data_IF_312360207163
#
_entry.id   IF_312360207163
#
_cell.length_a   1.000
_cell.length_b   1.000
_cell.length_c   1.000
_cell.angle_alpha   90.00
_cell.angle_beta   90.00
_cell.angle_gamma   90.00
#
_symmetry.space_group_name_H-M   'P 1'
#
loop_
_entity.id
_entity.type
_entity.pdbx_description
1 polymer ?
#
# COMPACT_ATOMS: atom_id res chain seq x y z
N UNK A 1 -23.00 -14.39 12.51
CA UNK A 1 -22.29 -13.33 11.59
C UNK A 1 -22.98 -13.71 9.97
N UNK A 2 -23.29 -13.64 9.00
CA UNK A 2 -23.30 -13.51 7.94
C UNK A 2 -22.12 -12.93 6.53
N UNK A 3 -21.74 -13.64 6.40
CA UNK A 3 -19.88 -14.07 5.66
C UNK A 3 -19.90 -12.84 4.63
N UNK A 4 -20.55 -11.98 4.58
CA UNK A 4 -20.45 -10.68 3.42
C UNK A 4 -20.10 -9.48 3.79
N UNK A 5 -20.41 -9.26 4.76
CA UNK A 5 -19.88 -7.60 5.44
C UNK A 5 -18.14 -7.36 5.26
N UNK A 6 -17.90 -6.19 4.30
CA UNK A 6 -16.03 -6.22 4.30
C UNK A 6 -15.78 -5.55 5.77
N UNK A 7 -14.67 -6.48 6.15
CA UNK A 7 -14.05 -5.74 7.27
C UNK A 7 -12.51 -5.84 7.14
N UNK A 8 -12.01 -4.29 7.23
CA UNK A 8 -10.67 -4.26 7.50
C UNK A 8 -9.61 -4.60 8.78
N UNK A 9 -8.59 -5.09 8.61
CA UNK A 9 -7.73 -5.94 9.02
C UNK A 9 -6.57 -4.89 8.73
N UNK A 10 -6.17 -4.42 9.73
CA UNK A 10 -4.84 -3.47 10.07
C UNK A 10 -3.48 -4.04 11.00
N UNK A 11 -2.86 -4.72 9.82
CA UNK A 11 -1.70 -5.88 10.85
C UNK A 11 -0.97 -5.37 11.32
N UNK A 12 0.07 -5.37 12.53
CA UNK A 12 1.19 -4.57 12.87
C UNK A 12 1.90 -5.38 12.84
N UNK A 13 2.48 -6.17 12.85
CA UNK A 13 3.49 -7.21 12.66
C UNK A 13 4.53 -7.03 13.51
N UNK A 14 4.64 -5.61 13.94
CA UNK A 14 6.00 -5.21 14.89
C UNK A 14 5.36 -5.85 16.60
N UNK A 15 3.88 -5.55 16.81
CA UNK A 15 2.98 -5.49 18.02
C UNK A 15 2.81 -7.01 17.86
N UNK A 16 2.43 -7.67 16.91
CA UNK A 16 1.96 -8.76 16.47
C UNK A 16 0.41 -9.07 16.87
N UNK A 17 0.09 -7.98 16.87
CA UNK A 17 -1.74 -7.13 17.14
C UNK A 17 -2.12 -6.37 15.76
N UNK A 18 -3.86 -6.42 15.36
CA UNK A 18 -4.55 -6.20 14.37
C UNK A 18 -5.42 -5.31 14.80
N UNK A 19 -5.88 -4.28 14.23
CA UNK A 19 -6.84 -3.02 14.41
C UNK A 19 -8.36 -3.87 13.12
N UNK A 20 -9.08 -4.15 13.60
CA UNK A 20 -10.17 -4.92 13.02
C UNK A 20 -11.44 -3.70 13.08
N UNK A 21 -11.84 -3.19 12.00
CA UNK A 21 -12.96 -2.34 11.85
C UNK A 21 -14.12 -3.59 10.95
N UNK A 22 -15.07 -3.75 11.74
CA UNK A 22 -16.61 -4.61 10.96
C UNK A 22 -16.98 -3.62 9.88
N UNK A 23 -18.14 -3.85 9.82
CA UNK A 23 -18.93 -3.25 8.73
C UNK A 23 -19.34 -1.89 8.72
N UNK A 24 -18.81 -0.83 7.72
CA UNK A 24 -19.00 0.39 7.50
C UNK A 24 -20.55 0.93 7.90
N UNK A 25 -20.55 1.90 8.45
CA UNK A 25 -22.06 2.61 8.53
C UNK A 25 -22.81 3.18 7.11
N UNK A 26 -21.53 3.68 6.46
CA UNK A 26 -21.40 3.98 5.35
C UNK A 26 -20.01 4.26 4.12
N UNK A 27 -19.96 4.24 2.93
CA UNK A 27 -19.04 4.42 2.19
C UNK A 27 -18.70 5.76 1.26
N UNK A 28 -17.07 6.49 1.73
CA UNK A 28 -16.60 7.15 0.36
C UNK A 28 -15.65 6.83 -0.37
N UNK A 29 -16.38 6.93 -1.76
CA UNK A 29 -15.32 6.46 -2.29
C UNK A 29 -14.84 7.37 -3.62
N UNK A 30 -13.78 7.31 -4.50
CA UNK A 30 -13.69 8.51 -6.10
C UNK A 30 -13.50 6.95 -6.99
N UNK A 31 -14.13 7.17 -8.13
CA UNK A 31 -13.62 6.26 -9.06
C UNK A 31 -12.72 7.01 -9.69
N UNK A 32 -13.45 8.22 -10.26
CA UNK A 32 -13.49 9.71 -11.51
C UNK A 32 -12.34 10.65 -11.16
N UNK A 33 -11.26 11.08 -11.49
CA UNK A 33 -10.17 12.23 -11.39
C UNK A 33 -11.64 13.31 -10.38
N UNK A 34 -12.39 13.76 -11.52
CA UNK A 34 -13.39 14.89 -10.81
C UNK A 34 -14.15 14.91 -9.43
N UNK A 35 -14.36 13.32 -9.08
CA UNK A 35 -14.81 12.84 -7.91
C UNK A 35 -14.01 13.11 -6.31
N UNK A 36 -12.87 13.08 -6.41
CA UNK A 36 -11.87 12.99 -5.61
C UNK A 36 -11.41 14.27 -4.92
N UNK A 37 -12.00 15.52 -5.53
CA UNK A 37 -11.83 16.43 -4.35
C UNK A 37 -13.09 16.37 -3.43
N UNK A 38 -14.41 16.60 -4.46
CA UNK A 38 -16.00 16.24 -3.07
C UNK A 38 -15.73 15.30 -2.32
N UNK A 39 -14.78 14.18 -2.38
CA UNK A 39 -14.79 12.60 -1.70
C UNK A 39 -13.91 13.05 -0.73
N UNK A 40 -13.02 13.83 -0.71
CA UNK A 40 -11.90 13.68 0.07
C UNK A 40 -12.48 15.11 1.32
N UNK A 41 -13.28 16.32 0.91
CA UNK A 41 -13.71 17.01 1.68
C UNK A 41 -15.08 15.93 2.56
N UNK A 42 -15.35 15.37 1.90
CA UNK A 42 -16.81 14.38 2.70
C UNK A 42 -15.62 13.48 3.58
N UNK A 43 -14.84 13.15 3.35
CA UNK A 43 -13.83 12.03 4.72
C UNK A 43 -13.36 13.37 5.71
N UNK A 44 -13.29 14.40 5.14
CA UNK A 44 -12.62 15.68 6.53
C UNK A 44 -13.79 15.98 7.11
N UNK A 45 -14.91 16.23 6.61
CA UNK A 45 -15.88 16.18 7.74
C UNK A 45 -16.69 15.39 8.04
N UNK A 46 -16.23 13.48 7.93
CA UNK A 46 -16.93 12.67 8.70
C UNK A 46 -15.45 12.54 9.86
N UNK A 47 -14.39 12.92 9.90
CA UNK A 47 -13.69 12.45 10.51
C UNK A 47 -13.69 13.91 12.15
N UNK A 48 -14.19 15.19 11.29
CA UNK A 48 -14.41 16.52 12.26
C UNK A 48 -15.50 16.14 13.00
N UNK A 49 -16.61 15.11 13.07
CA UNK A 49 -17.75 14.51 13.17
C UNK A 49 -17.19 13.61 14.69
N UNK A 50 -16.01 13.03 14.35
CA UNK A 50 -15.67 11.94 15.26
C UNK A 50 -15.89 10.54 15.16
N UNK A 51 -16.37 10.21 13.87
CA UNK A 51 -16.27 8.91 12.95
C UNK A 51 -14.74 8.65 12.62
N UNK A 52 -14.73 7.16 12.68
CA UNK A 52 -13.34 6.60 12.23
C UNK A 52 -13.53 5.95 10.29
N UNK A 53 -11.91 6.33 9.70
CA UNK A 53 -12.54 5.39 8.62
C UNK A 53 -11.40 4.17 8.34
N UNK A 54 -11.77 3.21 7.72
CA UNK A 54 -10.76 2.71 7.43
C UNK A 54 -10.79 1.90 5.32
N UNK A 55 -9.85 2.06 5.09
CA UNK A 55 -9.91 1.68 3.63
C UNK A 55 -8.64 1.52 2.94
N UNK A 56 -8.61 2.21 1.43
CA UNK A 56 -7.23 2.13 0.92
C UNK A 56 -7.38 3.11 -0.32
N UNK A 57 -6.27 3.86 -0.43
CA UNK A 57 -6.00 4.41 -1.84
C UNK A 57 -5.26 3.90 -2.74
N UNK A 58 -5.89 3.73 -4.01
CA UNK A 58 -4.81 3.12 -4.57
C UNK A 58 -3.86 3.74 -5.45
N UNK A 59 -2.25 3.17 -6.37
CA UNK A 59 -1.54 3.74 -6.39
C UNK A 59 -1.61 4.99 -7.79
N UNK A 60 -2.89 4.38 -8.13
CA UNK A 60 -3.53 5.81 -9.52
C UNK A 60 -4.15 7.27 -9.01
N UNK A 61 -4.19 7.02 -7.90
CA UNK A 61 -5.07 8.50 -7.17
C UNK A 61 -3.77 9.40 -7.68
N UNK A 62 -2.47 9.66 -7.02
CA UNK A 62 -1.15 10.20 -7.52
C UNK A 62 -1.44 10.85 -9.00
N UNK A 63 -2.17 10.24 -10.10
CA UNK A 63 -1.97 10.54 -11.14
C UNK A 63 -3.03 11.54 -11.52
N UNK A 64 -4.52 10.95 -10.65
CA UNK A 64 -5.90 12.08 -11.04
C UNK A 64 -5.49 13.16 -10.29
N UNK A 65 -4.62 13.49 -8.86
CA UNK A 65 -4.12 14.59 -8.18
C UNK A 65 -2.95 15.75 -8.75
N UNK A 66 -1.84 15.11 -9.10
CA UNK A 66 -0.94 15.55 -10.02
C UNK A 66 -1.56 15.72 -10.93
N UNK A 67 -1.62 17.24 -11.79
CA UNK A 67 -1.91 17.57 -13.35
C UNK A 67 -1.25 17.27 -14.16
N UNK A 68 0.06 16.70 -13.78
CA UNK A 68 1.15 16.67 -14.58
C UNK A 68 1.70 15.30 -15.01
N UNK A 69 0.54 14.41 -14.63
CA UNK A 69 0.46 13.21 -14.23
C UNK A 69 -0.40 12.60 -14.80
N UNK A 70 -1.66 13.79 -15.02
CA UNK A 70 -3.16 13.28 -15.36
C UNK A 70 -3.05 12.08 -16.41
N UNK A 71 -2.43 12.59 -17.28
CA UNK A 71 -2.54 12.01 -19.19
C UNK A 71 -2.40 10.47 -18.58
N UNK A 72 -1.21 9.85 -17.80
CA UNK A 72 -0.44 8.89 -17.38
C UNK A 72 -1.99 8.32 -16.26
N UNK A 73 -3.13 8.64 -16.21
CA UNK A 73 -4.05 7.86 -15.82
C UNK A 73 -4.96 7.08 -16.36
N UNK A 74 -4.60 5.56 -16.36
CA UNK A 74 -5.18 4.53 -16.63
C UNK A 74 -6.68 4.68 -16.93
N UNK A 75 -7.26 4.76 -18.41
CA UNK A 75 -8.93 4.70 -18.38
C UNK A 75 -10.07 3.60 -17.80
N UNK A 76 -9.06 2.26 -17.79
CA UNK A 76 -10.00 0.97 -17.10
C UNK A 76 -9.16 0.82 -16.33
N UNK A 77 -9.51 0.93 -14.98
CA UNK A 77 -9.21 0.51 -13.05
C UNK A 77 -10.19 -0.70 -12.76
N UNK A 78 -9.65 -1.53 -12.38
CA UNK A 78 -10.69 -2.33 -11.65
C UNK A 78 -11.21 -2.04 -10.27
N UNK A 79 -10.25 -0.97 -9.66
CA UNK A 79 -10.61 -0.50 -8.29
C UNK A 79 -10.83 0.84 -8.49
N UNK A 80 -11.52 1.58 -7.42
CA UNK A 80 -11.63 3.28 -7.29
C UNK A 80 -10.45 3.86 -7.16
N UNK A 81 -10.06 4.72 -7.61
CA UNK A 81 -8.91 5.73 -6.76
C UNK A 81 -8.74 5.69 -5.10
N UNK A 82 -9.84 5.81 -4.78
CA UNK A 82 -9.68 5.15 -3.16
C UNK A 82 -11.46 4.73 -2.49
N UNK A 83 -11.42 4.36 -1.74
CA UNK A 83 -12.41 3.65 -1.24
C UNK A 83 -12.23 3.25 0.48
N UNK A 84 -13.50 4.07 1.12
CA UNK A 84 -12.88 4.09 2.52
C UNK A 84 -14.76 3.87 3.22
N UNK A 85 -14.36 3.04 4.00
CA UNK A 85 -15.41 2.82 4.74
C UNK A 85 -15.71 3.63 6.05
N UNK A 86 -16.60 4.23 6.55
CA UNK A 86 -17.57 4.93 7.41
C UNK A 86 -17.45 4.20 8.52
N UNK A 87 -17.03 4.45 9.74
CA UNK A 87 -17.30 3.64 11.32
C UNK A 87 -17.62 4.48 12.56
N UNK A 88 -18.94 4.14 13.10
CA UNK A 88 -19.12 5.12 14.18
C UNK A 88 -18.09 4.82 15.67
N UNK A 89 -17.97 3.49 15.57
CA UNK A 89 -16.66 3.32 16.88
C UNK A 89 -15.08 2.99 16.48
N UNK A 90 -14.69 3.21 17.31
CA UNK A 90 -13.26 2.45 16.98
C UNK A 90 -13.30 1.15 16.59
N UNK A 91 -11.35 0.34 15.61
CA UNK A 91 -11.10 -0.70 15.41
C UNK A 91 -11.18 -1.34 17.22
N UNK A 92 -11.54 -2.99 17.06
CA UNK A 92 -11.05 -3.42 18.02
C UNK A 92 -10.14 -4.12 18.08
N UNK A 93 -8.85 -4.05 18.65
CA UNK A 93 -7.58 -4.74 18.70
C UNK A 93 -7.66 -6.47 19.26
N UNK A 94 -6.93 -6.94 18.22
CA UNK A 94 -6.97 -8.76 18.60
C UNK A 94 -5.56 -8.77 18.04
N UNK A 95 -5.39 -10.00 19.04
CA UNK A 95 -3.98 -10.96 18.32
C UNK A 95 -3.99 -11.31 16.67
N UNK A 96 -3.39 -10.90 16.27
CA UNK A 96 -3.31 -11.34 14.70
C UNK A 96 -3.32 -12.63 14.41
N UNK A 97 -2.65 -13.44 15.25
CA UNK A 97 -2.70 -14.75 14.86
C UNK A 97 -4.08 -15.53 15.39
N UNK A 98 -4.24 -15.14 16.50
CA UNK A 98 -5.54 -16.07 16.57
C UNK A 98 -7.10 -15.65 16.11
N UNK A 99 -6.68 -14.02 15.37
CA UNK A 99 -7.72 -13.29 14.51
C UNK A 99 -7.98 -14.28 13.50
N UNK A 100 -6.85 -14.47 12.77
CA UNK A 100 -6.62 -15.12 11.70
C UNK A 100 -6.97 -16.75 11.56
N UNK A 101 -6.51 -16.96 12.68
CA UNK A 101 -6.94 -18.23 13.04
C UNK A 101 -8.29 -18.95 13.26
N UNK A 102 -8.93 -18.20 13.71
CA UNK A 102 -10.68 -17.85 13.84
C UNK A 102 -11.41 -17.89 12.60
N UNK A 103 -10.99 -16.69 11.92
CA UNK A 103 -11.30 -16.46 10.89
C UNK A 103 -11.14 -16.62 9.53
N UNK A 104 -10.20 -17.48 9.52
CA UNK A 104 -9.81 -18.41 7.82
C UNK A 104 -10.78 -20.03 8.18
N UNK A 105 -10.92 -19.62 6.74
CA UNK A 105 -12.61 -20.74 6.07
C UNK A 105 -11.71 -21.59 5.74
N UNK A 106 -10.13 -21.86 5.00
CA UNK A 106 -9.50 -22.50 4.50
C UNK A 106 -7.86 -22.38 4.74
N UNK A 107 -6.98 -23.86 5.06
CA UNK A 107 -5.61 -23.07 4.59
C UNK A 107 -4.71 -22.67 3.93
N UNK A 108 -4.48 -21.28 3.41
CA UNK A 108 -4.09 -20.93 2.19
C UNK A 108 -2.97 -21.91 1.93
N UNK A 109 -2.39 -21.94 0.81
CA UNK A 109 -1.53 -22.49 0.03
C UNK A 109 -0.43 -21.59 -1.28
N UNK A 110 0.68 -21.44 -0.83
CA UNK A 110 1.15 -21.10 -2.38
C UNK A 110 1.66 -22.06 -3.23
N UNK A 111 1.31 -22.33 -4.16
CA UNK A 111 1.22 -23.54 -5.35
C UNK A 111 2.25 -23.44 -6.52
N UNK A 112 2.05 -22.08 -6.80
CA UNK A 112 3.57 -21.61 -7.92
C UNK A 112 3.97 -19.85 -7.93
N UNK A 113 5.11 -20.00 -7.58
CA UNK A 113 5.68 -18.53 -7.56
C UNK A 113 6.74 -18.40 -8.84
N UNK A 114 6.58 -17.35 -9.61
CA UNK A 114 7.44 -16.64 -10.82
C UNK A 114 7.52 -15.38 -10.60
N UNK A 115 8.78 -15.52 -10.86
CA UNK A 115 9.35 -13.85 -11.01
C UNK A 115 9.27 -13.47 -12.17
N UNK A 116 8.34 -11.92 -12.81
CA UNK A 116 8.60 -11.35 -14.11
C UNK A 116 9.88 -11.21 -14.66
N UNK A 117 10.87 -11.05 -13.67
CA UNK A 117 12.23 -10.80 -14.44
C UNK A 117 13.24 -11.58 -13.67
N UNK A 118 14.15 -12.37 -14.73
CA UNK A 118 15.49 -12.95 -14.10
C UNK A 118 16.08 -11.38 -13.07
N UNK A 119 16.96 -12.65 -12.30
CA UNK A 119 18.19 -11.33 -11.16
C UNK A 119 18.60 -10.39 -12.25
N UNK A 120 19.34 -10.80 -13.36
CA UNK A 120 19.98 -9.98 -14.43
C UNK A 120 19.13 -8.62 -14.83
N UNK A 121 17.99 -8.95 -15.34
CA UNK A 121 16.95 -7.66 -15.82
C UNK A 121 16.87 -6.79 -14.01
N UNK A 122 16.18 -7.10 -13.41
CA UNK A 122 16.44 -6.86 -12.01
C UNK A 122 17.30 -5.88 -11.66
N UNK A 123 18.78 -6.72 -12.03
CA UNK A 123 20.06 -5.36 -11.36
C UNK A 123 20.29 -4.14 -12.28
N UNK A 124 19.97 -4.56 -13.32
CA UNK A 124 19.88 -3.47 -14.77
C UNK A 124 18.81 -2.74 -14.30
N UNK A 125 17.45 -3.05 -14.31
CA UNK A 125 17.04 -1.79 -14.30
C UNK A 125 16.98 -1.31 -12.39
N UNK A 126 17.51 -1.80 -11.60
CA UNK A 126 17.72 -1.15 -10.26
C UNK A 126 19.11 -0.40 -10.54
N UNK A 127 19.97 -0.68 -11.30
CA UNK A 127 20.79 0.46 -11.42
C UNK A 127 20.50 1.48 -12.55
N UNK A 128 19.82 1.35 -13.41
CA UNK A 128 18.90 2.74 -13.98
C UNK A 128 18.52 3.48 -13.03
N UNK A 129 17.44 2.73 -12.23
CA UNK A 129 16.89 4.25 -10.93
C UNK A 129 18.01 4.60 -9.79
N UNK A 130 18.71 3.97 -9.56
CA UNK A 130 19.61 4.67 -9.14
C UNK A 130 20.55 5.76 -9.71
N UNK A 131 20.51 6.06 -10.86
CA UNK A 131 21.59 6.65 -11.57
C UNK A 131 20.25 7.81 -11.74
N UNK A 132 19.66 7.30 -11.71
CA UNK A 132 18.04 8.68 -12.10
C UNK A 132 18.38 9.60 -10.57
N UNK A 133 18.56 8.56 -10.05
CA UNK A 133 17.92 9.50 -8.32
C UNK A 133 19.12 10.43 -8.13
N UNK A 134 20.62 9.74 -8.52
CA UNK A 134 21.39 10.68 -8.38
C UNK A 134 21.54 11.59 -8.92
N UNK A 135 21.43 11.85 -10.23
CA UNK A 135 21.28 12.79 -11.66
C UNK A 135 20.35 13.77 -10.89
N UNK A 136 18.97 13.53 -10.24
CA UNK A 136 18.19 14.32 -9.88
C UNK A 136 18.75 15.06 -8.33
N UNK A 137 19.42 14.24 -7.97
CA UNK A 137 20.10 14.60 -6.49
C UNK A 137 21.27 15.80 -6.78
N UNK A 138 21.90 15.96 -8.04
CA UNK A 138 22.70 16.62 -8.66
C UNK A 138 21.82 17.68 -8.79
N UNK A 139 21.27 17.53 -9.29
CA UNK A 139 20.12 18.22 -10.87
C UNK A 139 19.69 19.88 -9.47
N UNK A 140 19.23 19.33 -8.39
CA UNK A 140 18.59 19.98 -7.02
C UNK A 140 19.81 20.36 -6.21
N UNK A 141 20.78 20.02 -6.49
CA UNK A 141 21.69 21.30 -5.75
C UNK A 141 21.78 21.38 -4.25
N UNK A 142 21.57 19.71 -4.02
CA UNK A 142 21.88 19.28 -2.46
C UNK A 142 22.72 18.65 -2.21
N UNK A 143 24.12 18.99 -2.22
CA UNK A 143 25.12 18.98 -1.40
C UNK A 143 25.05 19.20 -0.14
N UNK A 144 24.57 18.53 0.52
CA UNK A 144 24.85 19.17 2.17
C UNK A 144 24.15 17.95 2.68
N UNK A 145 24.58 17.17 3.84
CA UNK A 145 24.50 16.73 5.25
C UNK A 145 23.17 16.31 5.46
N UNK A 146 23.03 15.20 5.12
CA UNK A 146 22.26 13.98 5.41
C UNK A 146 22.84 13.11 5.57
N UNK A 147 22.18 12.31 6.75
CA UNK A 147 22.31 11.10 7.24
C UNK A 147 22.75 9.95 6.16
N UNK A 148 24.14 8.84 6.47
CA UNK A 148 24.16 8.16 5.62
C UNK A 148 23.15 7.57 4.68
N UNK A 149 22.50 7.68 3.80
CA UNK A 149 21.39 6.73 3.01
C UNK A 149 22.30 5.41 2.84
N UNK A 150 21.89 4.59 2.96
CA UNK A 150 22.89 2.96 2.87
C UNK A 150 23.14 2.81 1.39
N UNK A 151 24.43 2.69 1.37
CA UNK A 151 24.85 2.46 0.00
C UNK A 151 24.21 2.01 -0.86
N UNK A 152 23.98 2.21 -1.97
CA UNK A 152 23.94 1.33 -3.66
C UNK A 152 24.21 -0.37 -3.28
N UNK A 153 25.52 -0.33 -2.65
CA UNK A 153 25.78 -1.67 -2.34
C UNK A 153 25.19 -2.41 -1.04
N UNK A 154 25.15 -1.58 0.37
CA UNK A 154 24.02 -2.45 1.33
C UNK A 154 22.38 -2.78 0.62
N UNK A 155 21.86 -1.32 -0.08
CA UNK A 155 20.73 -2.01 -0.11
C UNK A 155 20.53 -3.04 -1.49
N UNK A 156 21.79 -2.78 -2.23
CA UNK A 156 21.20 -4.27 -3.19
C UNK A 156 22.18 -5.90 -2.62
N UNK A 157 22.79 -6.06 -1.40
CA UNK A 157 22.95 -6.84 -0.55
C UNK A 157 21.58 -7.31 0.37
N UNK A 158 20.71 -6.38 0.80
CA UNK A 158 19.79 -6.24 1.18
C UNK A 158 19.30 -7.28 0.26
N UNK A 159 18.50 -6.82 -1.03
CA UNK A 159 17.56 -7.88 -1.66
C UNK A 159 18.13 -9.08 -2.24
N UNK A 160 19.38 -9.05 -2.29
CA UNK A 160 19.88 -10.30 -2.46
C UNK A 160 19.34 -11.61 -1.74
N UNK A 161 19.50 -11.32 -0.09
CA UNK A 161 19.46 -11.63 1.00
C UNK A 161 18.24 -12.27 0.68
N UNK A 162 17.24 -11.70 0.36
CA UNK A 162 15.70 -11.33 0.21
C UNK A 162 15.23 -12.16 -0.81
N UNK A 163 16.07 -12.23 -2.32
CA UNK A 163 15.88 -13.00 -3.30
C UNK A 163 16.53 -14.60 -2.41
N UNK A 164 17.69 -14.84 -2.24
CA UNK A 164 17.85 -15.93 -2.01
C UNK A 164 17.20 -16.77 -1.13
N UNK A 165 17.11 -16.27 -0.27
CA UNK A 165 15.61 -16.66 0.78
C UNK A 165 14.22 -17.26 0.49
N UNK A 166 13.92 -16.31 -1.21
CA UNK A 166 12.94 -16.84 -1.83
C UNK A 166 13.21 -17.87 -2.64
N UNK A 167 14.58 -17.92 -3.47
CA UNK A 167 14.97 -19.03 -4.06
C UNK A 167 15.45 -20.52 -3.36
N UNK A 168 15.39 -20.77 -1.93
CA UNK A 168 15.55 -21.33 -1.19
C UNK A 168 14.55 -21.79 -0.62
N UNK A 169 13.33 -21.44 -1.06
CA UNK A 169 12.13 -21.58 -0.65
C UNK A 169 11.35 -23.18 -1.39
N UNK A 170 12.55 -23.31 -2.97
CA UNK A 170 11.44 -24.18 -4.05
C UNK A 170 12.27 -25.91 -3.32
#
# INVERSE_FOLDING_TARGET
>A
MTCNEPIFVLDDARSGTCEVYGAPVSIIAASEAHEVPVALDAMQLTLDKGHHLAGYISYELGYAIEPRLRSLLPGQRKLPLFWFGVHDEPPATHDTEGFLRTHSRAPARTTHLAFEWTRAQYRERFAAVLEAIAKLQSAMGRDGAQEPSPSASDVLVGIEAIQESAWALR
#
